data_IF_236377424540
#
_entry.id   IF_236377424540
#
_cell.length_a   1.000
_cell.length_b   1.000
_cell.length_c   1.000
_cell.angle_alpha   90.00
_cell.angle_beta   90.00
_cell.angle_gamma   90.00
#
_symmetry.space_group_name_H-M   'P 1'
#
loop_
_entity.id
_entity.type
_entity.pdbx_description
1 polymer ?
#
# COMPACT_ATOMS: atom_id res chain seq x y z
N UNK A 1 -40.67 -4.93 54.16
CA UNK A 1 -39.13 -3.52 54.68
C UNK A 1 -38.23 -4.55 54.63
N UNK A 2 -37.24 -4.17 54.23
CA UNK A 2 -36.63 -3.03 53.79
C UNK A 2 -36.03 -2.49 52.51
N UNK A 3 -36.11 -1.34 51.99
CA UNK A 3 -35.68 -0.58 50.85
C UNK A 3 -34.37 -0.45 50.38
N UNK A 4 -33.61 -0.47 49.49
CA UNK A 4 -32.60 -0.36 48.34
C UNK A 4 -32.16 1.20 48.86
N UNK A 5 -30.87 1.72 48.31
CA UNK A 5 -31.05 2.58 47.41
C UNK A 5 -29.85 2.68 46.16
N UNK A 6 -30.15 2.90 44.88
CA UNK A 6 -30.29 3.32 43.69
C UNK A 6 -29.10 4.89 44.44
N UNK A 7 -28.07 4.94 43.38
CA UNK A 7 -27.47 6.88 43.24
C UNK A 7 -26.75 7.09 42.32
N UNK A 8 -26.85 8.28 41.47
CA UNK A 8 -27.11 8.17 39.72
C UNK A 8 -25.74 8.86 39.22
N UNK A 9 -25.78 9.23 38.02
CA UNK A 9 -24.38 9.11 37.01
C UNK A 9 -24.03 11.00 37.13
N UNK A 10 -22.86 11.26 37.23
CA UNK A 10 -22.44 12.61 37.43
C UNK A 10 -22.17 13.19 35.47
N UNK A 11 -23.03 14.07 35.00
CA UNK A 11 -22.30 15.13 34.12
C UNK A 11 -22.47 16.52 34.93
N UNK A 12 -21.15 16.76 34.40
CA UNK A 12 -20.72 17.98 35.29
C UNK A 12 -20.64 19.45 33.79
N UNK A 13 -21.20 20.87 33.86
CA UNK A 13 -21.97 21.48 33.47
C UNK A 13 -21.32 22.53 32.28
N UNK A 14 -21.57 22.92 31.33
CA UNK A 14 -21.29 24.26 30.67
C UNK A 14 -21.98 25.17 31.03
N UNK A 15 -21.37 27.16 30.93
CA UNK A 15 -22.49 28.02 30.95
C UNK A 15 -22.40 28.71 29.67
N UNK A 16 -23.54 29.40 29.26
CA UNK A 16 -23.68 29.63 28.28
C UNK A 16 -23.62 31.32 28.10
N UNK A 17 -23.13 31.75 26.89
CA UNK A 17 -24.06 32.56 25.73
C UNK A 17 -23.16 34.05 26.06
N UNK A 18 -23.03 34.61 25.09
CA UNK A 18 -22.95 36.28 24.60
C UNK A 18 -21.95 37.12 24.79
N UNK A 19 -21.62 37.87 23.54
CA UNK A 19 -22.01 38.65 22.64
C UNK A 19 -20.91 38.70 21.67
N UNK A 20 -21.03 38.65 20.25
CA UNK A 20 -20.41 39.59 19.05
C UNK A 20 -21.26 41.10 19.54
N UNK A 21 -21.23 42.33 18.69
CA UNK A 21 -20.21 42.70 17.47
C UNK A 21 -19.15 43.50 17.87
N UNK A 22 -18.14 43.68 17.19
CA UNK A 22 -17.89 45.60 15.58
C UNK A 22 -16.61 45.22 15.05
N UNK A 23 -17.72 45.80 14.19
CA UNK A 23 -17.48 46.01 12.60
C UNK A 23 -16.17 47.08 12.64
N UNK A 24 -15.10 47.18 11.44
CA UNK A 24 -14.57 48.31 10.72
C UNK A 24 -13.31 48.12 10.04
N UNK A 25 -13.29 48.07 8.75
CA UNK A 25 -13.15 49.28 7.75
C UNK A 25 -11.62 49.49 7.77
N UNK A 26 -10.65 49.62 6.95
CA UNK A 26 -10.86 49.98 5.71
C UNK A 26 -9.64 49.55 4.36
N UNK A 27 -10.76 49.20 3.30
CA UNK A 27 -9.32 48.98 2.00
C UNK A 27 -8.80 50.47 1.74
N UNK A 28 -7.57 50.07 1.71
CA UNK A 28 -7.06 50.91 0.37
C UNK A 28 -5.89 49.95 -0.39
N UNK A 29 -6.29 49.72 -1.93
CA UNK A 29 -5.31 49.73 -2.90
C UNK A 29 -4.45 50.81 -3.26
N UNK A 30 -3.12 50.51 -3.96
CA UNK A 30 -2.80 51.33 -4.68
C UNK A 30 -1.39 50.45 -5.71
N UNK A 31 -1.37 50.23 -6.76
CA UNK A 31 -0.67 50.21 -8.11
C UNK A 31 -0.52 51.18 -9.00
N UNK A 32 -0.06 51.60 -10.33
CA UNK A 32 1.67 51.67 -10.52
C UNK A 32 1.80 52.76 -11.09
N UNK A 33 3.74 53.23 -11.44
CA UNK A 33 3.49 53.54 -12.57
C UNK A 33 4.91 53.98 -12.47
N UNK A 34 5.76 53.62 -13.70
CA UNK A 34 7.15 53.56 -14.35
C UNK A 34 6.61 54.29 -15.54
N UNK A 35 7.52 55.49 -16.36
CA UNK A 35 9.07 55.03 -16.94
C UNK A 35 10.10 55.68 -16.90
N UNK A 36 11.68 56.18 -17.13
CA UNK A 36 12.34 56.37 -18.11
C UNK A 36 13.69 56.28 -17.55
N UNK A 37 13.80 55.31 -19.13
CA UNK A 37 15.42 55.70 -19.98
C UNK A 37 16.63 56.79 -19.64
N UNK A 38 17.83 56.10 -19.51
CA UNK A 38 19.18 56.99 -19.70
C UNK A 38 19.89 56.14 -19.56
N UNK A 39 20.92 55.88 -20.77
CA UNK A 39 22.23 55.30 -21.63
C UNK A 39 22.98 56.19 -22.00
N UNK A 40 24.45 55.42 -21.50
CA UNK A 40 25.54 55.75 -20.63
C UNK A 40 26.40 57.13 -20.96
N UNK A 41 27.71 57.17 -20.01
CA UNK A 41 29.04 56.99 -20.86
C UNK A 41 30.10 56.27 -20.17
N UNK A 42 31.01 55.68 -21.11
CA UNK A 42 32.72 55.28 -21.16
C UNK A 42 33.08 55.29 -19.98
N UNK A 43 33.81 53.70 -19.67
CA UNK A 43 34.76 53.25 -19.15
C UNK A 43 35.85 54.03 -19.19
N UNK A 44 37.34 54.28 -17.75
CA UNK A 44 38.49 53.02 -18.35
C UNK A 44 38.90 52.14 -16.99
N UNK A 45 39.42 50.93 -17.93
CA UNK A 45 40.49 50.72 -17.27
C UNK A 45 40.75 49.70 -16.01
N UNK A 46 40.60 48.13 -15.80
CA UNK A 46 41.59 47.54 -14.97
C UNK A 46 41.99 47.98 -13.44
N UNK A 47 41.76 47.40 -12.74
CA UNK A 47 42.47 47.20 -11.75
C UNK A 47 42.50 45.69 -11.11
N UNK A 48 42.57 44.97 -10.82
CA UNK A 48 42.57 43.48 -9.99
C UNK A 48 43.19 43.68 -8.50
N UNK A 49 42.11 43.10 -7.89
CA UNK A 49 42.58 42.42 -6.65
C UNK A 49 41.26 42.52 -5.56
N UNK A 50 41.35 40.71 -5.27
CA UNK A 50 40.53 40.66 -3.60
C UNK A 50 39.04 40.53 -3.34
N UNK A 51 38.65 39.57 -3.62
CA UNK A 51 38.03 38.86 -2.54
C UNK A 51 36.46 39.11 -2.61
N UNK A 52 35.47 38.11 -2.80
CA UNK A 52 34.38 37.24 -2.44
C UNK A 52 34.25 36.84 -3.12
N UNK A 53 33.75 35.52 -2.38
CA UNK A 53 32.80 34.10 -2.41
C UNK A 53 31.26 34.47 -2.98
N UNK A 54 30.78 35.18 -3.70
CA UNK A 54 29.36 35.52 -3.57
C UNK A 54 28.51 34.53 -4.69
N UNK A 55 28.33 33.61 -3.58
CA UNK A 55 26.53 32.91 -4.16
C UNK A 55 26.80 32.55 -5.25
N UNK A 56 27.12 30.87 -5.35
CA UNK A 56 25.91 30.26 -6.71
C UNK A 56 24.83 30.01 -5.82
N UNK A 57 23.74 30.64 -6.89
CA UNK A 57 22.34 30.19 -6.63
C UNK A 57 22.63 29.20 -6.91
N UNK A 58 22.50 28.01 -6.86
CA UNK A 58 22.16 26.44 -7.44
C UNK A 58 20.30 26.74 -6.85
N UNK A 59 19.89 27.04 -8.01
CA UNK A 59 18.36 26.41 -8.61
C UNK A 59 18.22 24.76 -8.15
N UNK A 60 17.96 24.05 -7.77
CA UNK A 60 17.09 23.01 -7.92
C UNK A 60 16.39 22.57 -7.50
N UNK A 61 15.18 23.43 -7.64
CA UNK A 61 13.75 22.88 -7.19
C UNK A 61 13.37 21.63 -7.50
N UNK A 62 14.00 19.94 -7.02
CA UNK A 62 13.69 18.63 -7.30
C UNK A 62 12.73 18.25 -6.00
N UNK A 63 11.50 18.87 -5.91
CA UNK A 63 10.60 18.25 -5.02
C UNK A 63 9.63 17.78 -5.81
N UNK A 64 9.82 17.65 -7.33
CA UNK A 64 9.03 17.12 -7.50
C UNK A 64 8.57 15.54 -6.97
N UNK A 65 7.95 15.05 -6.92
CA UNK A 65 7.82 13.47 -6.44
C UNK A 65 8.65 12.15 -6.46
N UNK A 66 8.84 12.13 -5.53
CA UNK A 66 9.15 10.24 -5.84
C UNK A 66 7.86 9.69 -6.08
N UNK A 67 7.85 9.05 -7.51
CA UNK A 67 6.83 8.26 -8.08
C UNK A 67 6.86 6.95 -7.08
N UNK A 68 5.19 6.79 -6.26
CA UNK A 68 5.49 5.62 -5.22
C UNK A 68 7.07 4.38 -5.28
N UNK A 69 7.16 4.55 -4.08
CA UNK A 69 8.64 3.22 -3.46
C UNK A 69 8.79 2.37 -4.49
N UNK A 70 9.59 2.62 -5.25
CA UNK A 70 10.24 1.78 -6.63
C UNK A 70 10.57 0.23 -5.32
N UNK A 71 9.41 -0.39 -5.57
CA UNK A 71 9.73 -2.13 -5.28
C UNK A 71 10.40 -2.32 -5.71
N UNK A 72 11.78 -2.68 -5.05
CA UNK A 72 12.83 -3.75 -6.11
C UNK A 72 11.96 -5.10 -5.97
N UNK A 73 12.57 -4.93 -7.55
CA UNK A 73 11.83 -6.71 -7.89
C UNK A 73 12.55 -7.82 -7.13
N UNK A 74 11.71 -8.41 -5.99
CA UNK A 74 12.07 -9.76 -5.32
C UNK A 74 12.40 -10.37 -6.32
N UNK A 75 13.06 -11.80 -6.18
CA UNK A 75 13.79 -13.01 -6.80
C UNK A 75 12.49 -13.20 -7.31
N UNK A 76 12.51 -13.57 -9.17
CA UNK A 76 11.96 -13.98 -9.42
C UNK A 76 11.96 -15.78 -9.60
N UNK A 77 12.54 -16.40 -9.00
CA UNK A 77 12.82 -17.73 -8.09
C UNK A 77 12.08 -17.79 -6.91
N UNK A 78 11.32 -19.11 -6.47
CA UNK A 78 10.79 -19.33 -5.05
C UNK A 78 12.20 -19.36 -3.99
N UNK A 79 11.64 -19.58 -2.88
CA UNK A 79 12.39 -20.06 -1.23
C UNK A 79 13.03 -21.04 -2.39
N UNK A 80 14.11 -21.67 -1.30
CA UNK A 80 14.85 -22.46 -1.63
C UNK A 80 14.05 -23.89 -0.53
N UNK A 81 13.96 -24.96 -1.20
CA UNK A 81 13.49 -25.85 -0.47
C UNK A 81 12.17 -26.31 -0.92
N UNK A 82 11.73 -24.81 -1.52
CA UNK A 82 10.10 -24.63 -1.73
C UNK A 82 9.43 -25.44 -2.70
N UNK A 83 9.84 -26.21 -3.43
CA UNK A 83 9.97 -27.23 -4.50
C UNK A 83 9.64 -28.99 -4.05
N UNK A 84 10.71 -29.14 -3.08
CA UNK A 84 10.37 -30.21 -2.35
C UNK A 84 9.69 -30.24 -1.44
N UNK A 85 9.61 -29.23 -0.17
CA UNK A 85 8.80 -28.88 0.57
C UNK A 85 7.44 -29.45 0.30
N UNK A 86 6.50 -28.60 -0.84
CA UNK A 86 5.18 -29.02 -1.29
C UNK A 86 5.39 -30.05 -1.94
N UNK A 87 6.60 -30.83 -2.64
CA UNK A 87 5.97 -32.21 -3.21
C UNK A 87 6.21 -32.99 -2.15
N UNK A 88 7.04 -33.32 -1.69
CA UNK A 88 7.45 -33.89 -0.27
C UNK A 88 6.49 -34.27 0.86
N UNK A 89 6.45 -32.97 1.80
CA UNK A 89 5.75 -32.91 2.60
C UNK A 89 4.64 -32.44 2.59
N UNK A 90 4.25 -31.39 2.00
CA UNK A 90 2.91 -31.17 1.69
C UNK A 90 1.70 -31.73 0.76
N UNK A 91 2.63 -32.89 0.06
CA UNK A 91 1.98 -33.53 -0.98
C UNK A 91 1.14 -32.67 -2.25
N UNK A 92 1.45 -31.20 -2.40
CA UNK A 92 0.91 -30.83 -3.53
C UNK A 92 1.88 -30.95 -4.74
N UNK A 93 1.08 -31.23 -5.35
CA UNK A 93 1.64 -31.01 -7.15
C UNK A 93 1.74 -29.88 -7.99
N UNK A 94 2.34 -29.85 -8.90
CA UNK A 94 2.48 -28.57 -9.70
C UNK A 94 0.89 -28.61 -10.18
N UNK A 95 0.49 -26.96 -10.52
CA UNK A 95 -0.71 -26.30 -10.67
C UNK A 95 -1.84 -27.01 -9.82
N UNK A 96 -1.40 -27.47 -8.74
CA UNK A 96 -2.51 -27.45 -7.35
C UNK A 96 -3.14 -26.46 -7.19
N UNK A 97 -4.58 -26.15 -7.09
CA UNK A 97 -5.72 -25.15 -7.05
C UNK A 97 -5.77 -24.85 -5.40
N UNK A 98 -6.02 -23.82 -5.20
CA UNK A 98 -6.33 -23.43 -3.67
C UNK A 98 -7.55 -22.69 -3.71
N UNK A 99 -8.49 -22.79 -3.43
CA UNK A 99 -9.77 -21.12 -2.72
C UNK A 99 -9.07 -20.71 -1.59
N UNK A 100 -8.46 -19.32 -1.49
CA UNK A 100 -7.90 -18.60 0.04
C UNK A 100 -8.70 -17.56 -0.15
N UNK A 101 -8.77 -17.13 1.23
CA UNK A 101 -9.18 -15.73 1.48
C UNK A 101 -7.18 -14.75 1.46
N UNK A 102 -7.64 -13.56 0.89
CA UNK A 102 -6.07 -13.29 0.52
C UNK A 102 -5.64 -12.68 1.75
N UNK A 103 -5.95 -11.74 2.34
CA UNK A 103 -6.05 -11.20 3.22
C UNK A 103 -6.79 -11.41 4.65
N UNK A 104 -6.01 -12.12 5.59
CA UNK A 104 -6.72 -12.74 6.97
C UNK A 104 -7.31 -11.10 7.81
N UNK A 105 -6.76 -10.15 7.79
CA UNK A 105 -6.98 -8.88 8.37
C UNK A 105 -8.41 -8.28 7.93
N UNK A 106 -8.84 -8.31 6.59
CA UNK A 106 -9.47 -8.00 5.80
C UNK A 106 -11.14 -9.39 5.82
N UNK A 107 -12.46 -8.34 5.84
CA UNK A 107 -13.64 -9.21 5.17
C UNK A 107 -12.91 -10.63 4.16
N UNK A 108 -13.38 -11.41 4.36
CA UNK A 108 -13.45 -12.68 3.81
C UNK A 108 -14.11 -12.28 2.68
N UNK A 109 -15.24 -11.69 2.28
CA UNK A 109 -16.23 -11.29 0.82
C UNK A 109 -16.57 -9.92 0.70
N UNK A 110 -15.97 -9.39 -0.43
CA UNK A 110 -15.75 -8.07 -0.83
C UNK A 110 -14.54 -7.60 -1.22
N UNK A 111 -14.53 -6.18 -1.69
CA UNK A 111 -13.86 -6.08 -2.17
C UNK A 111 -12.42 -4.73 -1.24
N UNK A 112 -11.40 -5.29 -1.64
CA UNK A 112 -10.12 -4.55 -0.33
C UNK A 112 -9.08 -4.17 -1.13
N UNK A 113 -8.68 -3.07 0.05
CA UNK A 113 -7.45 -2.65 -1.05
C UNK A 113 -5.79 -3.12 -0.25
N UNK A 114 -5.54 -3.45 -1.27
CA UNK A 114 -4.05 -3.95 -1.20
C UNK A 114 -3.21 -3.22 -1.47
N UNK A 115 -2.19 -2.47 -0.64
CA UNK A 115 -1.00 -2.28 -0.87
C UNK A 115 0.31 -3.16 -1.45
N UNK A 116 0.98 -2.22 -2.41
CA UNK A 116 1.97 -3.20 -3.04
C UNK A 116 3.25 -3.10 -1.85
N UNK A 117 3.86 -4.77 -1.94
CA UNK A 117 5.14 -4.81 -1.12
C UNK A 117 4.61 -4.95 0.46
N UNK A 118 3.39 -4.83 0.66
CA UNK A 118 2.64 -5.23 1.92
C UNK A 118 2.51 -6.66 2.47
N UNK A 119 3.30 -6.89 3.87
CA UNK A 119 2.79 -8.32 4.13
C UNK A 119 1.29 -8.69 4.11
N UNK A 120 0.89 -9.99 4.04
CA UNK A 120 -0.32 -10.31 3.13
C UNK A 120 -0.40 -12.11 4.60
N UNK A 121 -1.41 -11.86 4.92
CA UNK A 121 -1.66 -13.35 5.77
C UNK A 121 -3.15 -14.27 4.77
N UNK A 122 -2.71 -15.21 3.79
CA UNK A 122 -4.03 -16.08 3.28
C UNK A 122 -4.44 -16.80 3.98
N UNK A 123 -5.23 -17.21 4.07
CA UNK A 123 -5.99 -18.47 5.11
C UNK A 123 -7.07 -19.03 4.03
N UNK A 124 -6.97 -20.89 4.15
CA UNK A 124 -8.35 -21.50 3.44
C UNK A 124 -9.50 -21.22 4.51
N UNK A 125 -10.49 -20.85 3.46
CA UNK A 125 -11.28 -20.75 4.54
C UNK A 125 -12.20 -21.78 4.44
N UNK A 126 -13.37 -21.61 5.71
CA UNK A 126 -14.44 -22.59 5.74
C UNK A 126 -15.36 -22.69 4.86
N UNK A 127 -16.13 -23.94 4.66
CA UNK A 127 -17.30 -24.24 3.78
C UNK A 127 -16.66 -24.13 2.35
N UNK A 128 -15.39 -24.43 1.71
CA UNK A 128 -14.99 -25.14 0.34
C UNK A 128 -15.07 -26.57 0.63
N UNK A 129 -15.59 -26.49 -0.66
CA UNK A 129 -16.00 -28.02 -1.11
C UNK A 129 -15.16 -28.65 -1.86
N UNK A 130 -14.19 -29.00 -1.90
CA UNK A 130 -13.14 -29.50 -2.76
C UNK A 130 -12.10 -30.40 -2.01
N UNK A 131 -12.76 -32.27 -2.51
CA UNK A 131 -12.07 -33.10 -1.88
C UNK A 131 -10.07 -32.71 -1.78
N UNK A 132 -9.81 -32.25 -2.81
CA UNK A 132 -8.23 -32.09 -3.28
C UNK A 132 -7.49 -31.28 -2.26
N UNK A 133 -8.35 -29.83 -1.70
CA UNK A 133 -8.20 -29.05 -1.14
C UNK A 133 -8.24 -29.62 0.74
N UNK A 134 -9.06 -30.08 0.60
CA UNK A 134 -9.47 -30.07 1.91
C UNK A 134 -8.12 -30.94 2.40
N UNK A 135 -7.79 -32.58 1.62
CA UNK A 135 -7.23 -33.35 2.39
C UNK A 135 -5.43 -32.97 2.27
N UNK A 136 -5.33 -31.53 1.42
CA UNK A 136 -3.45 -31.36 1.72
C UNK A 136 -3.30 -29.75 1.94
N UNK A 137 -4.67 -29.17 1.84
CA UNK A 137 -4.55 -27.64 2.86
C UNK A 137 -5.83 -26.94 3.72
N UNK A 138 -6.42 -27.85 4.40
CA UNK A 138 -7.65 -27.81 4.75
C UNK A 138 -7.94 -26.27 5.43
N UNK A 139 -8.73 -25.89 5.64
CA UNK A 139 -9.18 -24.96 6.80
C UNK A 139 -8.36 -24.54 7.64
N UNK A 140 -8.09 -23.32 7.54
CA UNK A 140 -7.25 -22.57 8.84
C UNK A 140 -5.51 -22.82 8.34
N UNK A 141 -5.50 -23.69 6.81
CA UNK A 141 -3.95 -23.64 6.69
C UNK A 141 -3.83 -21.75 5.81
N UNK A 142 -2.49 -21.49 6.78
CA UNK A 142 -2.28 -20.01 6.97
C UNK A 142 -0.96 -20.18 5.82
N UNK A 143 -1.30 -19.14 4.89
CA UNK A 143 -0.11 -18.63 3.56
C UNK A 143 0.48 -17.34 3.64
N UNK A 144 1.87 -17.53 4.30
CA UNK A 144 2.34 -15.65 4.49
C UNK A 144 2.74 -15.43 3.11
N UNK A 145 3.37 -14.22 2.85
CA UNK A 145 3.44 -13.25 1.83
C UNK A 145 3.37 -12.05 1.67
N UNK A 146 3.59 -11.44 0.28
CA UNK A 146 3.42 -10.40 0.01
C UNK A 146 2.32 -9.80 -1.28
N UNK A 147 1.76 -9.13 -1.25
CA UNK A 147 1.21 -8.73 -2.35
C UNK A 147 1.92 -7.36 -3.61
N UNK A 148 1.79 -7.86 -4.22
CA UNK A 148 2.10 -7.24 -5.93
C UNK A 148 1.14 -6.80 -7.19
N UNK A 149 1.52 -5.36 -7.82
CA UNK A 149 1.09 -5.43 -9.17
C UNK A 149 1.55 -5.67 -10.30
N UNK A 150 0.59 -6.21 -11.71
CA UNK A 150 1.72 -6.24 -12.45
C UNK A 150 0.99 -5.20 -13.76
N UNK A 151 1.88 -4.51 -13.83
CA UNK A 151 1.58 -3.14 -14.66
C UNK A 151 1.51 -3.43 -16.12
N UNK A 152 1.86 -4.25 -16.52
CA UNK A 152 2.33 -4.22 -18.23
C UNK A 152 1.32 -5.54 -18.48
N UNK A 153 0.41 -5.97 -17.40
CA UNK A 153 -1.19 -6.20 -17.38
C UNK A 153 -2.04 -5.13 -18.09
N UNK A 154 -1.64 -3.83 -17.69
CA UNK A 154 -2.51 -2.99 -17.99
C UNK A 154 -3.10 -2.83 -19.67
N UNK A 155 -2.71 -3.78 -20.34
CA UNK A 155 -2.64 -3.53 -22.22
C UNK A 155 -3.41 -4.70 -22.69
N UNK A 156 -4.04 -5.62 -22.00
CA UNK A 156 -5.27 -6.35 -22.16
C UNK A 156 -6.03 -5.99 -21.33
N UNK A 157 -7.71 -6.07 -22.07
CA UNK A 157 -9.38 -5.57 -22.19
C UNK A 157 -9.04 -5.50 -20.54
N UNK A 158 -8.52 -6.07 -19.58
CA UNK A 158 -8.91 -6.27 -17.65
C UNK A 158 -8.05 -5.54 -16.49
N UNK A 159 -7.18 -4.62 -17.74
CA UNK A 159 -6.74 -3.53 -16.32
C UNK A 159 -5.50 -4.11 -15.87
N UNK A 160 -5.04 -3.49 -14.28
CA UNK A 160 -4.33 -4.05 -14.21
C UNK A 160 -4.37 -5.18 -13.11
N UNK A 161 -3.30 -5.93 -12.68
CA UNK A 161 -3.86 -7.06 -11.95
C UNK A 161 -3.31 -7.49 -10.46
N UNK A 162 -3.55 -7.57 -9.39
CA UNK A 162 -2.81 -8.25 -7.56
C UNK A 162 -2.69 -9.51 -8.21
N UNK A 163 -1.12 -9.15 -7.41
CA UNK A 163 -0.81 -10.73 -7.62
C UNK A 163 0.05 -10.90 -5.91
N UNK A 164 -0.45 -12.44 -5.61
CA UNK A 164 -0.22 -12.09 -4.12
C UNK A 164 0.40 -13.34 -4.13
N UNK A 165 2.22 -13.33 -3.61
CA UNK A 165 3.18 -14.28 -3.54
C UNK A 165 3.35 -14.70 -2.00
N UNK A 166 2.96 -16.03 -1.84
CA UNK A 166 3.16 -16.54 -1.14
C UNK A 166 4.43 -17.54 -0.76
N UNK A 167 5.31 -17.11 -0.13
CA UNK A 167 6.91 -17.91 0.18
C UNK A 167 6.36 -18.78 1.25
N UNK A 168 5.68 -18.73 2.17
CA UNK A 168 5.52 -19.62 3.42
C UNK A 168 3.91 -20.39 3.56
N UNK A 169 4.07 -21.28 3.92
CA UNK A 169 2.97 -22.10 4.54
C UNK A 169 2.83 -22.73 6.24
N UNK A 170 1.73 -22.48 6.55
CA UNK A 170 2.08 -23.58 8.34
C UNK A 170 0.45 -24.06 7.74
N UNK A 171 0.05 -25.15 8.06
CA UNK A 171 -1.10 -26.03 8.01
C UNK A 171 -1.32 -26.01 9.50
N UNK A 172 -2.51 -26.67 10.08
CA UNK A 172 -3.29 -26.48 11.45
C UNK A 172 -2.42 -27.48 12.31
N UNK A 173 -2.22 -27.48 13.31
CA UNK A 173 -0.78 -27.82 13.92
C UNK A 173 0.65 -28.47 13.27
N UNK A 174 0.69 -27.64 12.50
CA UNK A 174 2.13 -28.10 11.64
C UNK A 174 3.16 -27.12 11.77
N UNK A 175 4.66 -27.35 11.67
CA UNK A 175 5.09 -26.44 11.28
C UNK A 175 5.18 -25.56 10.02
N UNK A 176 5.90 -24.31 9.99
CA UNK A 176 6.27 -23.19 8.79
C UNK A 176 6.75 -23.76 7.33
N UNK A 177 6.33 -24.28 6.81
CA UNK A 177 7.32 -25.08 5.26
C UNK A 177 7.37 -23.62 4.21
N UNK A 178 8.76 -23.63 3.56
CA UNK A 178 8.95 -22.95 2.59
C UNK A 178 7.47 -23.42 1.11
N UNK A 179 7.25 -22.50 0.37
CA UNK A 179 6.30 -22.93 -0.85
C UNK A 179 6.59 -21.97 -2.23
N UNK A 180 5.96 -21.76 -2.64
CA UNK A 180 5.80 -21.20 -3.74
C UNK A 180 4.38 -21.51 -4.62
N UNK A 181 3.52 -20.12 -3.89
CA UNK A 181 2.08 -20.40 -3.99
C UNK A 181 1.74 -18.86 -4.70
N UNK A 182 0.93 -18.81 -6.01
CA UNK A 182 0.62 -17.32 -6.63
C UNK A 182 -1.08 -17.15 -6.41
N UNK A 183 -1.43 -16.48 -5.86
CA UNK A 183 -2.56 -15.86 -6.13
C UNK A 183 -2.58 -14.56 -7.43
N UNK A 184 -3.36 -14.87 -8.53
CA UNK A 184 -3.56 -13.99 -9.66
C UNK A 184 -5.07 -13.66 -9.22
N UNK A 185 -5.70 -12.46 -9.47
CA UNK A 185 -7.16 -11.70 -9.39
C UNK A 185 -6.94 -10.57 -10.11
N UNK A 186 -7.90 -10.14 -11.10
CA UNK A 186 -8.05 -9.07 -11.53
C UNK A 186 -8.30 -7.96 -10.20
N UNK A 187 -7.37 -6.46 -10.94
CA UNK A 187 -8.29 -5.33 -10.05
C UNK A 187 -8.62 -4.66 -10.44
N UNK A 188 -9.84 -4.11 -10.04
CA UNK A 188 -10.92 -3.09 -10.17
C UNK A 188 -10.62 -1.84 -10.17
N UNK A 189 -9.87 -1.51 -9.74
CA UNK A 189 -9.17 0.11 -9.19
C UNK A 189 -7.67 0.12 -8.76
N UNK A 190 -6.69 1.28 -9.56
CA UNK A 190 -5.27 1.45 -8.93
C UNK A 190 -4.96 3.08 -8.45
N UNK A 191 -5.28 3.18 -7.38
CA UNK A 191 -4.99 4.45 -6.78
C UNK A 191 -4.10 4.59 -5.58
N UNK A 192 -2.92 5.11 -6.00
CA UNK A 192 -1.89 5.85 -5.09
C UNK A 192 -1.03 3.91 -3.99
N UNK A 193 -0.52 3.92 -5.49
CA UNK A 193 0.70 2.42 -5.52
C UNK A 193 -0.60 1.38 -4.40
N UNK A 194 -2.03 1.39 -4.81
CA UNK A 194 -2.39 0.53 -4.17
C UNK A 194 -3.53 0.13 -5.28
N UNK A 195 -4.13 -1.36 -5.03
CA UNK A 195 -4.85 -2.31 -5.45
C UNK A 195 -6.22 -2.38 -5.36
N UNK A 196 -7.57 -2.40 -5.70
CA UNK A 196 -8.47 -3.00 -5.03
C UNK A 196 -8.84 -4.31 -6.00
N UNK A 197 -9.69 -5.09 -5.19
CA UNK A 197 -9.79 -6.68 -5.53
C UNK A 197 -10.26 -7.32 -4.79
N UNK A 198 -11.03 -8.57 -5.00
CA UNK A 198 -12.02 -9.42 -4.22
C UNK A 198 -10.70 -10.24 -3.23
N UNK A 199 -10.80 -10.05 -1.84
CA UNK A 199 -10.24 -10.93 -1.18
C UNK A 199 -10.44 -12.12 -1.10
N UNK A 200 -11.16 -12.97 -1.95
CA UNK A 200 -10.87 -14.47 -2.19
C UNK A 200 -10.31 -14.43 -3.88
N UNK A 201 -9.65 -15.90 -3.79
CA UNK A 201 -9.00 -15.93 -4.89
C UNK A 201 -8.49 -17.32 -5.10
N UNK A 202 -8.43 -17.70 -6.27
CA UNK A 202 -7.73 -19.11 -6.82
C UNK A 202 -6.46 -19.52 -6.72
N UNK A 203 -5.80 -19.29 -5.59
CA UNK A 203 -3.90 -19.52 -5.96
C UNK A 203 -3.05 -21.16 -6.45
N UNK A 204 -2.35 -21.31 -7.40
CA UNK A 204 -1.47 -21.56 -7.57
C UNK A 204 -0.58 -22.29 -7.27
N UNK A 205 0.16 -23.45 -6.86
CA UNK A 205 1.52 -24.11 -6.89
C UNK A 205 1.98 -24.04 -8.09
N UNK A 206 3.37 -23.21 -7.92
CA UNK A 206 4.09 -22.72 -9.21
C UNK A 206 5.46 -23.33 -8.78
N UNK A 207 6.32 -23.14 -9.80
CA UNK A 207 7.87 -23.86 -9.53
C UNK A 207 8.37 -22.50 -9.73
N UNK A 208 8.12 -21.17 -10.02
CA UNK A 208 8.75 -19.78 -9.87
C UNK A 208 7.04 -18.70 -10.32
N UNK A 209 8.05 -17.07 -9.82
CA UNK A 209 6.90 -16.76 -9.65
C UNK A 209 6.73 -16.17 -10.86
N UNK A 210 5.66 -15.60 -11.43
CA UNK A 210 5.12 -14.90 -12.62
C UNK A 210 5.63 -13.20 -13.06
#
# INVERSE_FOLDING_TARGET
AMSTPTSPPVATPGPSIAAAPKEGSDLKTRAPEVPTQGRPPRMPKKAIAAVECASLSLVAALAAGCPGAQIRPESFTCPDGAEEAMEKQLHWSYSDRFIVQLDDSQKLHGEVWHTAGAEVVGVVPKGINDDRQEAVAPPGTRFYGKAYYLSDKMGRAEGPALVVRYDRVKLPGQADYPICFVVETEAGEFKDGKVVARNTGDGRVVHRWP
#
